data_IF_580691818455
#
_entry.id   IF_580691818455
#
_cell.length_a   1.000
_cell.length_b   1.000
_cell.length_c   1.000
_cell.angle_alpha   90.00
_cell.angle_beta   90.00
_cell.angle_gamma   90.00
#
_symmetry.space_group_name_H-M   'P 1'
#
loop_
_entity.id
_entity.type
_entity.pdbx_description
1 polymer ?
#
# COMPACT_ATOMS: atom_id res chain seq x y z
N UNK A 1 -15.00 9.87 5.40
CA UNK A 1 -14.01 10.97 4.82
C UNK A 1 -13.17 10.13 5.44
N UNK A 2 -12.01 10.17 5.22
CA UNK A 2 -10.71 9.65 6.16
C UNK A 2 -10.44 10.50 7.48
N UNK A 3 -9.95 9.50 8.14
CA UNK A 3 -9.84 10.34 9.77
C UNK A 3 -8.51 10.53 10.08
N UNK A 4 -8.11 11.27 10.21
CA UNK A 4 -6.08 12.10 10.59
C UNK A 4 -5.77 11.00 11.57
N UNK A 5 -6.37 10.23 12.61
CA UNK A 5 -5.73 9.57 13.55
C UNK A 5 -5.75 8.51 13.21
N UNK A 6 -6.44 7.74 12.51
CA UNK A 6 -6.24 6.35 12.19
C UNK A 6 -5.37 6.29 11.08
N UNK A 7 -5.05 7.36 10.04
CA UNK A 7 -3.71 7.38 9.20
C UNK A 7 -2.38 7.48 9.94
N UNK A 8 -2.18 8.19 11.23
CA UNK A 8 -1.10 8.39 12.07
C UNK A 8 -0.94 7.66 12.79
N UNK A 9 -2.17 6.12 13.26
CA UNK A 9 -1.89 4.96 13.77
C UNK A 9 -1.54 4.12 12.65
N UNK A 10 -1.56 3.79 11.68
CA UNK A 10 -0.81 2.92 10.68
C UNK A 10 0.14 3.61 10.39
N UNK A 11 0.75 4.55 10.39
CA UNK A 11 1.88 5.35 9.65
C UNK A 11 3.04 5.18 11.10
N UNK A 12 2.56 4.86 12.58
CA UNK A 12 3.78 4.58 13.64
C UNK A 12 4.08 3.15 13.46
N UNK A 13 3.57 2.37 12.52
CA UNK A 13 3.81 0.74 12.05
C UNK A 13 4.37 0.96 10.89
N UNK A 14 4.76 2.17 10.78
CA UNK A 14 5.76 2.20 9.26
C UNK A 14 7.15 2.56 9.88
N UNK A 15 7.52 1.74 10.77
CA UNK A 15 9.14 2.32 11.38
C UNK A 15 9.73 1.02 11.80
N UNK A 16 11.17 0.90 11.53
CA UNK A 16 11.58 -0.42 11.62
C UNK A 16 11.35 -1.73 13.39
N UNK A 17 11.33 -0.85 14.22
CA UNK A 17 10.55 -1.19 15.01
C UNK A 17 9.99 -1.53 15.19
N UNK A 18 8.77 -1.25 14.64
CA UNK A 18 7.37 -1.59 14.78
C UNK A 18 6.48 -2.05 13.39
N UNK A 19 7.36 -2.46 12.72
CA UNK A 19 6.74 -2.80 11.38
C UNK A 19 5.50 -3.94 11.11
N UNK A 20 4.59 -3.37 10.53
CA UNK A 20 3.75 -4.59 10.21
C UNK A 20 3.54 -4.94 9.03
N UNK A 21 4.49 -4.99 8.02
CA UNK A 21 4.72 -5.23 6.54
C UNK A 21 5.70 -6.37 6.38
N UNK A 22 4.71 -7.42 6.03
CA UNK A 22 5.23 -9.28 5.64
C UNK A 22 6.64 -8.98 4.50
N UNK A 23 5.81 -8.53 3.43
CA UNK A 23 6.12 -9.45 2.22
C UNK A 23 6.59 -7.52 1.37
N UNK A 24 7.29 -7.21 0.20
CA UNK A 24 6.93 -6.39 -0.58
C UNK A 24 6.83 -7.09 -1.99
N UNK A 25 6.79 -6.36 -2.87
CA UNK A 25 6.36 -7.24 -4.59
C UNK A 25 7.03 -5.25 -5.07
N UNK A 26 7.49 -5.49 -6.29
CA UNK A 26 7.89 -4.42 -7.08
C UNK A 26 8.33 -4.71 -8.24
N UNK A 27 7.76 -3.89 -9.24
CA UNK A 27 8.29 -3.38 -10.52
C UNK A 27 8.56 -2.23 -10.98
N UNK A 28 9.38 -1.97 -12.05
CA UNK A 28 10.51 -0.76 -12.33
C UNK A 28 9.74 -0.55 -13.92
N UNK A 29 9.78 0.54 -14.35
CA UNK A 29 8.71 1.07 -15.61
C UNK A 29 9.64 2.01 -15.91
N UNK A 30 10.02 2.06 -17.45
CA UNK A 30 10.73 2.50 -18.64
C UNK A 30 9.86 4.10 -18.38
N UNK A 31 9.88 5.08 -19.48
CA UNK A 31 8.71 6.61 -19.75
C UNK A 31 7.96 5.68 -20.42
N UNK A 32 7.84 4.60 -21.33
CA UNK A 32 7.10 4.49 -22.00
C UNK A 32 6.28 3.46 -21.19
N UNK A 33 6.51 3.17 -19.62
CA UNK A 33 5.80 2.09 -19.61
C UNK A 33 6.14 1.06 -18.89
N UNK A 34 6.98 0.19 -20.26
CA UNK A 34 7.19 -1.18 -19.92
C UNK A 34 7.90 -1.53 -18.74
N UNK A 35 7.74 -2.86 -18.55
CA UNK A 35 8.27 -3.32 -17.33
C UNK A 35 9.83 -3.33 -17.31
N UNK A 36 10.94 -2.62 -16.67
CA UNK A 36 12.50 -3.22 -16.81
C UNK A 36 12.79 -4.17 -15.91
N UNK A 37 12.15 -4.32 -14.70
CA UNK A 37 12.40 -5.57 -13.89
C UNK A 37 11.59 -5.59 -13.08
N UNK A 38 11.12 -6.45 -12.04
CA UNK A 38 10.39 -6.53 -11.08
C UNK A 38 11.38 -7.75 -9.79
N UNK A 39 10.90 -7.65 -8.62
CA UNK A 39 11.20 -8.29 -7.16
C UNK A 39 9.67 -8.82 -6.56
N UNK A 40 9.91 -9.51 -5.81
CA UNK A 40 9.17 -10.28 -4.62
C UNK A 40 9.98 -10.97 -3.61
N UNK A 41 9.97 -10.21 -2.26
CA UNK A 41 10.66 -10.93 -1.65
C UNK A 41 9.70 -10.79 0.26
N UNK A 42 10.30 -11.38 0.95
CA UNK A 42 10.07 -11.40 2.51
C UNK A 42 10.49 -9.85 2.87
N UNK A 43 10.11 -9.41 3.76
CA UNK A 43 10.70 -8.08 3.90
C UNK A 43 11.56 -7.75 5.05
N UNK A 44 11.71 -9.02 5.76
CA UNK A 44 12.87 -9.14 6.68
C UNK A 44 14.27 -9.78 5.47
N UNK A 45 13.79 -9.99 4.83
CA UNK A 45 15.45 -10.48 3.51
C UNK A 45 15.59 -9.42 3.46
N UNK A 46 15.00 -8.31 3.27
CA UNK A 46 15.82 -6.72 2.69
C UNK A 46 16.64 -6.31 3.80
N UNK A 47 18.11 -5.60 3.60
CA UNK A 47 19.04 -5.07 4.58
C UNK A 47 18.24 -3.99 5.01
N UNK A 48 18.72 -3.50 6.46
CA UNK A 48 18.07 -2.38 7.74
C UNK A 48 18.00 -1.06 7.05
N UNK A 49 19.11 -0.95 6.15
CA UNK A 49 18.95 0.40 4.98
C UNK A 49 17.72 0.06 4.28
N UNK A 50 17.51 -0.69 3.27
CA UNK A 50 16.38 -1.04 2.23
C UNK A 50 15.28 -1.04 3.21
N UNK A 51 14.80 -1.89 3.88
CA UNK A 51 13.92 -1.51 4.86
C UNK A 51 13.57 -0.48 5.70
N UNK A 52 14.11 0.43 5.79
CA UNK A 52 14.20 2.14 6.44
C UNK A 52 13.82 2.65 5.11
N UNK A 53 14.18 3.08 4.44
CA UNK A 53 13.57 3.07 2.43
C UNK A 53 12.29 3.00 2.44
N UNK A 54 12.18 1.54 2.37
CA UNK A 54 10.38 1.29 1.94
C UNK A 54 9.75 1.20 3.08
N UNK A 55 9.89 1.43 4.51
CA UNK A 55 8.67 1.70 5.33
C UNK A 55 8.37 2.92 5.28
N UNK A 56 9.67 3.94 4.66
CA UNK A 56 9.62 5.75 4.45
C UNK A 56 8.74 5.78 3.27
N UNK A 57 8.83 5.12 2.26
CA UNK A 57 7.95 5.67 1.22
C UNK A 57 6.34 5.11 1.67
N UNK A 58 6.35 4.12 2.46
CA UNK A 58 4.85 3.47 2.61
C UNK A 58 4.28 4.17 3.68
N UNK A 59 5.15 4.98 4.33
CA UNK A 59 4.89 6.02 5.30
C UNK A 59 4.45 7.74 4.89
N UNK A 60 5.13 7.73 3.45
CA UNK A 60 4.66 9.37 3.05
C UNK A 60 3.56 9.27 2.56
N UNK A 61 3.23 7.91 2.09
CA UNK A 61 1.33 7.53 1.33
C UNK A 61 0.64 8.07 2.54
N UNK A 62 0.26 7.31 4.01
CA UNK A 62 0.03 7.44 5.03
C UNK A 62 0.01 9.10 5.80
N UNK A 63 0.87 9.83 5.20
CA UNK A 63 1.42 11.12 5.76
C UNK A 63 0.68 12.24 5.30
N UNK A 64 0.27 11.94 3.63
CA UNK A 64 -0.04 12.93 2.94
C UNK A 64 -1.25 13.50 3.37
N UNK A 65 -1.81 14.99 3.01
CA UNK A 65 -2.96 15.54 3.45
C UNK A 65 -3.98 14.86 3.33
N UNK A 66 -4.76 14.66 4.19
CA UNK A 66 -5.90 13.92 4.48
C UNK A 66 -7.28 14.80 3.44
N UNK A 67 -8.01 13.73 3.20
CA UNK A 67 -9.27 14.27 1.91
C UNK A 67 -8.61 15.50 0.94
N UNK A 68 -7.27 15.62 1.07
CA UNK A 68 -7.00 16.45 -0.37
C UNK A 68 -5.73 16.12 -0.87
N UNK A 69 -4.52 15.52 -0.77
CA UNK A 69 -3.67 14.43 -1.25
C UNK A 69 -4.30 12.93 -1.47
N UNK A 70 -4.80 12.40 -0.35
CA UNK A 70 -5.03 11.27 0.25
C UNK A 70 -6.75 11.57 0.29
N UNK A 71 -7.15 10.97 -0.89
CA UNK A 71 -8.63 10.68 -0.59
C UNK A 71 -9.34 9.32 -0.49
N UNK A 72 -10.48 9.29 0.05
CA UNK A 72 -11.32 7.87 0.14
C UNK A 72 -12.18 8.08 -1.07
N UNK A 73 -11.92 6.51 -1.50
CA UNK A 73 -12.56 6.13 -3.37
C UNK A 73 -14.25 5.20 -3.01
N UNK A 74 -14.80 5.35 -2.83
CA UNK A 74 -15.62 4.11 -2.77
C UNK A 74 -15.56 2.95 -3.95
N UNK A 75 -15.73 1.32 -3.29
CA UNK A 75 -15.72 0.58 -3.99
C UNK A 75 -17.44 0.09 -4.09
N UNK A 76 -18.26 0.36 -5.41
CA UNK A 76 -19.41 -0.02 -5.70
C UNK A 76 -19.15 -1.54 -5.26
N UNK A 77 -20.40 -2.47 -5.38
CA UNK A 77 -20.58 -3.58 -4.88
C UNK A 77 -20.56 -4.28 -6.48
N UNK A 78 -21.12 -3.33 -7.64
CA UNK A 78 -21.40 -3.55 -9.24
C UNK A 78 -20.02 -4.03 -9.62
N UNK A 79 -19.06 -3.20 -9.22
CA UNK A 79 -17.25 -3.29 -9.52
C UNK A 79 -16.70 -4.67 -9.45
N UNK A 80 -17.14 -4.87 -8.28
CA UNK A 80 -16.75 -6.40 -7.77
C UNK A 80 -16.98 -7.36 -8.09
N UNK A 81 -16.97 -7.69 -9.50
CA UNK A 81 -17.51 -8.43 -10.51
C UNK A 81 -16.39 -9.26 -10.69
N UNK A 82 -16.03 -10.67 -11.48
CA UNK A 82 -15.02 -11.23 -12.17
C UNK A 82 -14.15 -10.65 -12.82
N UNK A 83 -13.05 -10.90 -12.88
CA UNK A 83 -11.98 -9.88 -14.19
C UNK A 83 -12.04 -8.14 -13.62
N UNK A 84 -12.32 -8.09 -12.16
CA UNK A 84 -12.12 -6.55 -12.28
C UNK A 84 -11.35 -6.46 -11.56
N UNK A 85 -10.26 -4.79 -11.27
CA UNK A 85 -9.10 -4.85 -10.61
C UNK A 85 -9.56 -5.18 -8.83
N UNK A 86 -10.52 -4.98 -8.95
CA UNK A 86 -10.79 -5.14 -7.22
C UNK A 86 -10.93 -7.14 -6.68
N UNK A 87 -10.79 -7.74 -7.66
CA UNK A 87 -11.16 -9.06 -7.72
C UNK A 87 -9.38 -9.53 -7.63
N UNK A 88 -8.21 -8.44 -8.64
CA UNK A 88 -6.80 -8.90 -8.77
C UNK A 88 -6.72 -8.45 -7.30
N UNK A 89 -6.72 -7.58 -6.73
CA UNK A 89 -6.06 -6.85 -5.44
C UNK A 89 -6.89 -8.21 -4.38
N UNK A 90 -8.03 -8.33 -4.48
CA UNK A 90 -8.32 -9.28 -3.63
C UNK A 90 -7.81 -10.60 -3.45
N UNK A 91 -7.56 -11.33 -4.65
CA UNK A 91 -6.59 -12.42 -4.69
C UNK A 91 -5.29 -12.04 -4.62
N UNK A 92 -4.51 -10.84 -4.45
CA UNK A 92 -3.46 -10.35 -3.94
C UNK A 92 -2.95 -10.58 -2.52
N UNK A 93 -4.51 -10.08 -1.97
CA UNK A 93 -4.47 -9.91 -0.49
C UNK A 93 -4.53 -11.03 -0.14
N UNK A 94 -5.66 -12.08 -0.70
CA UNK A 94 -5.39 -13.68 -0.32
C UNK A 94 -4.35 -14.44 -0.13
N UNK A 95 -3.25 -13.88 -1.12
CA UNK A 95 -2.49 -15.11 -1.37
C UNK A 95 -1.42 -14.48 -0.93
N UNK A 96 -0.99 -12.84 -0.26
CA UNK A 96 -0.74 -12.44 0.89
C UNK A 96 0.91 -12.18 -0.07
N UNK A 97 0.79 -11.88 -1.44
CA UNK A 97 1.46 -11.21 -2.47
C UNK A 97 2.51 -12.61 -2.59
N UNK A 98 2.31 -13.40 -2.92
CA UNK A 98 3.43 -14.94 -2.96
C UNK A 98 2.81 -15.36 -4.52
N UNK A 99 1.50 -14.75 -5.17
CA UNK A 99 1.00 -15.57 -6.39
C UNK A 99 1.38 -14.48 -7.54
N UNK A 100 2.77 -14.42 -8.08
CA UNK A 100 3.71 -13.58 -9.16
C UNK A 100 2.38 -13.61 -10.29
N UNK A 101 2.04 -14.39 -10.82
CA UNK A 101 1.02 -14.18 -11.94
C UNK A 101 -0.20 -13.07 -11.47
N UNK A 102 -0.74 -13.08 -10.21
CA UNK A 102 -1.50 -11.53 -9.99
C UNK A 102 -0.73 -10.66 -10.06
N UNK A 103 0.54 -10.64 -9.40
CA UNK A 103 1.33 -9.53 -10.10
C UNK A 103 1.78 -8.56 -11.17
N UNK A 104 2.10 -9.85 -12.35
CA UNK A 104 2.07 -9.55 -13.33
C UNK A 104 0.88 -8.88 -13.90
N UNK A 105 0.20 -9.41 -13.88
CA UNK A 105 -1.84 -8.79 -14.22
C UNK A 105 -1.71 -6.96 -13.60
N UNK A 106 -1.54 -7.29 -12.09
CA UNK A 106 -1.49 -5.48 -11.64
C UNK A 106 -0.51 -4.77 -12.39
N UNK A 107 0.67 -5.19 -12.94
CA UNK A 107 1.57 -4.41 -13.39
C UNK A 107 1.24 -3.81 -15.13
N UNK A 108 0.66 -4.83 -15.65
CA UNK A 108 0.51 -4.58 -16.89
C UNK A 108 -1.16 -3.90 -16.75
N UNK A 109 -1.87 -3.79 -15.62
CA UNK A 109 -2.79 -2.80 -14.98
C UNK A 109 -2.30 -1.56 -15.39
N UNK A 110 -1.40 -1.54 -14.43
CA UNK A 110 -0.75 0.08 -13.91
C UNK A 110 0.11 0.70 -15.33
N UNK A 111 0.69 -0.35 -16.01
CA UNK A 111 1.51 0.21 -17.21
C UNK A 111 0.28 0.99 -18.30
N UNK A 112 -0.96 0.42 -18.26
CA UNK A 112 -2.11 0.84 -19.24
C UNK A 112 -2.35 2.10 -18.42
N UNK A 113 -2.87 2.28 -17.37
CA UNK A 113 -3.16 3.46 -16.67
C UNK A 113 -2.39 4.47 -16.52
N UNK A 114 -1.30 4.31 -15.85
CA UNK A 114 -0.54 5.19 -15.42
C UNK A 114 0.95 5.50 -16.07
N UNK A 115 0.61 6.50 -17.00
CA UNK A 115 1.79 7.05 -17.82
C UNK A 115 2.43 8.20 -17.50
N UNK A 116 3.50 8.57 -16.87
CA UNK A 116 3.32 9.76 -16.05
C UNK A 116 4.37 10.87 -16.83
N UNK A 117 4.94 10.19 -17.94
CA UNK A 117 6.27 10.82 -19.26
C UNK A 117 7.46 10.80 -18.74
N UNK A 118 7.58 9.86 -17.69
CA UNK A 118 9.45 9.69 -16.99
C UNK A 118 9.24 7.84 -16.46
N UNK A 119 10.52 7.86 -16.48
CA UNK A 119 11.01 6.18 -15.53
C UNK A 119 10.09 6.05 -14.59
N UNK A 120 9.02 5.25 -13.87
CA UNK A 120 8.75 4.84 -12.14
C UNK A 120 8.96 3.68 -11.89
N UNK A 121 8.88 3.56 -10.23
CA UNK A 121 8.64 2.46 -9.64
C UNK A 121 7.26 2.50 -9.35
N UNK A 122 6.67 0.93 -9.23
CA UNK A 122 5.43 0.49 -7.85
C UNK A 122 6.07 -0.40 -7.22
N UNK A 123 5.77 0.07 -6.01
CA UNK A 123 6.04 -0.77 -4.62
C UNK A 123 4.88 -1.65 -4.01
N UNK A 124 5.03 -2.30 -4.14
CA UNK A 124 3.27 -3.18 -3.50
C UNK A 124 3.76 -3.85 -1.85
N UNK A 125 3.27 -3.43 -0.84
CA UNK A 125 3.39 -3.95 0.41
C UNK A 125 2.15 -4.41 1.16
N UNK A 126 2.37 -6.05 1.36
CA UNK A 126 1.58 -6.68 2.30
C UNK A 126 1.75 -6.67 3.69
N UNK A 127 1.07 -6.02 4.60
CA UNK A 127 1.32 -6.37 5.74
C UNK A 127 -0.14 -6.50 6.68
N UNK A 128 0.00 -7.13 7.96
CA UNK A 128 -0.84 -7.31 8.91
C UNK A 128 -0.86 -6.69 10.13
N UNK A 129 -2.30 -5.90 10.98
CA UNK A 129 -1.51 -5.06 12.09
C UNK A 129 -2.20 -5.39 13.18
N UNK A 130 -1.81 -6.47 14.30
CA UNK A 130 -2.96 -6.59 15.17
C UNK A 130 -3.36 -4.91 16.41
N UNK A 131 -4.75 -4.79 15.92
CA UNK A 131 -5.11 -3.48 16.04
C UNK A 131 -5.09 -3.55 17.71
N UNK A 132 -5.19 -3.31 18.50
CA UNK A 132 -4.89 -3.04 20.23
C UNK A 132 -6.61 -2.63 20.53
N UNK A 133 -6.91 -2.64 21.71
CA UNK A 133 -8.09 -2.14 22.35
C UNK A 133 -7.65 -1.20 23.38
N UNK A 134 -9.06 0.11 22.54
CA UNK A 134 -8.95 1.07 23.25
C UNK A 134 -9.79 1.15 24.46
N UNK A 135 -9.44 0.88 25.86
CA UNK A 135 -10.81 1.31 26.65
C UNK A 135 -11.32 2.69 26.61
N UNK A 136 -12.02 2.92 27.34
CA UNK A 136 -13.06 4.45 27.27
C UNK A 136 -12.58 5.24 27.91
N UNK A 137 -11.33 4.66 28.46
CA UNK A 137 -10.62 6.22 29.29
C UNK A 137 -9.07 6.10 28.86
N UNK A 138 -9.33 5.72 27.18
CA UNK A 138 -8.12 6.31 26.13
C UNK A 138 -6.97 5.24 26.84
N UNK A 139 -6.51 3.80 27.82
CA UNK A 139 -5.77 3.33 28.42
C UNK A 139 -5.64 2.42 27.44
N UNK A 140 -4.64 1.92 27.35
CA UNK A 140 -4.57 0.30 25.73
C UNK A 140 -4.90 -0.62 27.17
N UNK A 141 -5.91 -1.75 26.34
CA UNK A 141 -6.24 -2.55 27.50
C UNK A 141 -5.30 -4.09 26.72
N UNK A 142 -5.18 -4.61 27.51
CA UNK A 142 -4.16 -5.83 27.06
C UNK A 142 -4.81 -6.67 26.11
N UNK A 143 -4.82 -7.13 24.87
CA UNK A 143 -5.42 -7.87 23.69
C UNK A 143 -5.72 -7.15 22.63
N UNK A 144 -6.33 -7.53 21.24
CA UNK A 144 -6.12 -7.49 20.25
C UNK A 144 -7.74 -7.80 19.60
N UNK A 145 -8.62 -7.00 19.14
CA UNK A 145 -10.04 -6.90 18.56
C UNK A 145 -9.64 -7.42 17.27
N UNK A 146 -9.26 -6.42 16.68
CA UNK A 146 -9.08 -7.10 15.23
C UNK A 146 -7.71 -6.95 14.59
N UNK A 147 -7.25 -8.25 13.73
CA UNK A 147 -6.29 -7.89 12.82
C UNK A 147 -6.70 -7.45 11.25
N UNK A 148 -5.84 -6.30 11.09
CA UNK A 148 -6.31 -5.79 9.85
C UNK A 148 -4.97 -6.34 9.07
N UNK A 149 -5.59 -6.61 7.70
CA UNK A 149 -4.44 -6.85 6.43
C UNK A 149 -4.73 -6.05 5.46
N UNK A 150 -3.30 -5.68 4.82
CA UNK A 150 -3.86 -4.88 4.16
C UNK A 150 -2.83 -5.27 2.82
N UNK A 151 -2.64 -4.40 1.76
CA UNK A 151 -2.01 -3.87 0.85
C UNK A 151 -1.57 -2.35 0.61
N UNK A 152 -0.49 -2.01 0.67
CA UNK A 152 -0.20 -0.71 0.44
C UNK A 152 0.29 -0.56 -0.71
N UNK A 153 0.73 0.55 -1.61
CA UNK A 153 1.03 0.69 -3.52
C UNK A 153 1.25 2.48 -3.23
N UNK A 154 2.74 2.19 -3.28
CA UNK A 154 3.47 3.47 -3.96
C UNK A 154 4.03 3.66 -5.33
N UNK A 155 3.76 4.26 -5.80
CA UNK A 155 4.22 4.72 -7.59
C UNK A 155 4.90 6.21 -7.00
N UNK A 156 6.54 6.33 -7.48
CA UNK A 156 7.60 6.97 -7.42
C UNK A 156 8.23 7.94 -8.52
N UNK A 157 8.57 8.38 -8.72
CA UNK A 157 9.75 8.47 -10.39
C UNK A 157 10.64 7.89 -9.69
N UNK A 158 11.72 7.42 -10.82
CA UNK A 158 13.35 7.22 -10.62
C UNK A 158 13.82 8.61 -10.49
N UNK A 159 14.96 8.44 -9.25
CA UNK A 159 15.76 9.40 -8.93
C UNK A 159 17.12 8.97 -9.56
N UNK A 160 17.33 7.32 -9.49
CA UNK A 160 18.40 6.55 -10.33
C UNK A 160 18.21 5.19 -10.76
N UNK A 161 18.98 4.64 -11.22
CA UNK A 161 18.87 3.24 -11.54
C UNK A 161 18.15 2.16 -10.69
N UNK A 162 17.01 2.16 -10.48
CA UNK A 162 16.24 1.39 -9.55
C UNK A 162 15.94 1.90 -8.51
N UNK A 163 16.59 3.17 -8.25
CA UNK A 163 16.40 4.16 -6.80
C UNK A 163 14.79 4.83 -7.50
N UNK A 164 13.59 4.48 -6.34
CA UNK A 164 12.34 5.29 -6.05
C UNK A 164 12.47 6.59 -5.34
N UNK A 165 12.12 7.67 -6.25
CA UNK A 165 11.99 8.97 -5.20
C UNK A 165 10.55 9.35 -4.41
N UNK A 166 10.81 9.86 -3.94
CA UNK A 166 9.14 10.08 -3.45
C UNK A 166 8.07 10.03 -3.66
N UNK A 167 7.13 9.19 -2.97
CA UNK A 167 5.91 8.64 -4.14
C UNK A 167 4.85 10.10 -4.36
N UNK A 168 3.96 10.16 -5.57
CA UNK A 168 3.47 11.19 -5.86
C UNK A 168 2.26 10.81 -6.15
N UNK A 169 1.97 9.04 -6.47
CA UNK A 169 0.67 8.30 -6.32
C UNK A 169 0.55 7.10 -5.73
N UNK A 170 -0.61 6.17 -5.50
CA UNK A 170 -0.65 5.34 -4.93
C UNK A 170 -1.81 5.00 -4.08
N UNK A 171 -2.32 3.73 -3.08
CA UNK A 171 -3.11 3.42 -2.93
C UNK A 171 -2.61 2.53 -1.30
N UNK A 172 -3.66 2.50 -0.09
CA UNK A 172 -3.96 1.89 0.90
C UNK A 172 -5.26 0.65 0.78
N UNK A 173 -5.31 -0.15 0.60
CA UNK A 173 -5.84 -1.13 0.49
C UNK A 173 -6.49 -2.27 1.32
N UNK A 174 -7.37 -3.13 2.00
CA UNK A 174 -8.60 -1.89 2.38
C UNK A 174 -8.51 -1.02 2.63
N UNK A 175 -9.75 0.41 2.78
CA UNK A 175 -9.46 1.33 3.75
C UNK A 175 -9.73 0.99 5.41
N UNK A 176 -8.57 1.66 5.93
CA UNK A 176 -8.55 1.50 7.37
C UNK A 176 -9.35 2.81 8.09
N UNK A 177 -10.71 2.10 8.11
CA UNK A 177 -11.40 3.18 8.87
C UNK A 177 -11.43 2.76 10.35
N UNK A 178 -12.08 3.49 11.25
CA UNK A 178 -12.56 3.25 12.91
C UNK A 178 -12.12 2.05 13.39
N UNK A 179 -10.69 1.80 12.82
CA UNK A 179 -9.76 1.05 13.45
C UNK A 179 -9.96 -0.17 12.83
N UNK A 180 -10.89 -1.01 12.09
CA UNK A 180 -11.26 -1.89 11.09
C UNK A 180 -10.51 -1.95 9.66
N UNK A 181 -10.42 -2.92 8.95
CA UNK A 181 -10.22 -2.76 7.42
C UNK A 181 -11.86 -2.82 6.90
N UNK A 182 -11.77 -1.50 6.15
CA UNK A 182 -13.11 -1.41 5.50
C UNK A 182 -13.40 -1.68 3.54
N UNK A 183 -13.50 -3.27 3.44
CA UNK A 183 -13.24 -3.41 2.04
C UNK A 183 -14.06 -2.56 1.19
N UNK A 184 -15.02 -1.77 1.65
CA UNK A 184 -15.80 -1.07 0.82
C UNK A 184 -14.98 0.43 0.03
N UNK A 185 -14.21 0.49 0.60
CA UNK A 185 -13.18 1.76 0.29
C UNK A 185 -11.54 1.33 -0.28
N UNK A 186 -11.28 2.24 -0.66
CA UNK A 186 -9.67 2.35 -0.56
C UNK A 186 -9.22 4.02 -0.77
N UNK A 187 -7.85 4.36 0.28
CA UNK A 187 -7.40 5.48 0.33
C UNK A 187 -6.51 5.67 -1.01
N UNK A 188 -6.74 6.72 -1.78
CA UNK A 188 -5.94 6.91 -3.10
C UNK A 188 -5.41 8.33 -2.85
N UNK A 189 -3.99 8.22 -2.92
CA UNK A 189 -3.02 9.15 -3.03
C UNK A 189 -2.88 9.59 -4.50
N UNK A 190 -3.02 11.05 -4.92
CA UNK A 190 -2.98 11.19 -5.95
C UNK A 190 -2.03 12.87 -5.93
N UNK A 191 -0.65 13.36 -5.87
CA UNK A 191 -0.07 14.84 -6.29
C UNK A 191 0.08 14.58 -7.42
N UNK A 192 -1.08 16.20 -7.79
CA UNK A 192 -1.21 16.82 -9.07
C UNK A 192 0.20 17.34 -9.78
#
# INVERSE_FOLDING_TARGET
>A
MINREDMLELSRRMTPARASVARIAGAYFDEEGYVDGTFNTHFLKLSEAERSRNLNQAKTLLLAKTNEELKEYPIPAAERKPGSIWQLLDGILESELKNDAFLDILYEVISEKYQPGYSYACFLYFGQYDVPVKGSDKEWLEGSEEVYTYLLCTLSPLEGEYEPGKPTAGFLYPAFKERSGNCEYMNVLRLG
#
